data_IF_119702239018
#
_entry.id   IF_119702239018
#
_cell.length_a   1.000
_cell.length_b   1.000
_cell.length_c   1.000
_cell.angle_alpha   90.00
_cell.angle_beta   90.00
_cell.angle_gamma   90.00
#
_symmetry.space_group_name_H-M   'P 1'
#
loop_
_entity.id
_entity.type
_entity.pdbx_description
1 polymer ?
#
# COMPACT_ATOMS: atom_id res chain seq x y z
N UNK A 1 -22.94 2.05 -15.04
CA UNK A 1 -21.18 2.79 -14.70
C UNK A 1 -21.19 3.77 -15.46
N UNK A 2 -20.61 4.64 -14.97
CA UNK A 2 -19.65 5.52 -15.64
C UNK A 2 -18.50 5.27 -16.02
N UNK A 3 -18.22 5.36 -17.32
CA UNK A 3 -16.75 4.79 -18.51
C UNK A 3 -15.73 5.45 -17.51
N UNK A 4 -14.85 4.38 -17.37
CA UNK A 4 -13.51 5.50 -16.96
C UNK A 4 -12.74 5.82 -17.89
N UNK A 5 -11.93 7.17 -17.72
CA UNK A 5 -11.10 7.59 -18.56
C UNK A 5 -10.20 6.77 -19.25
N UNK A 6 -10.07 7.34 -20.23
CA UNK A 6 -8.27 6.29 -20.93
C UNK A 6 -7.02 6.50 -20.07
N UNK A 7 -6.84 7.54 -19.45
CA UNK A 7 -5.83 7.75 -18.35
C UNK A 7 -5.56 6.73 -17.28
N UNK A 8 -6.90 6.73 -17.09
CA UNK A 8 -7.38 5.37 -15.90
C UNK A 8 -7.46 3.97 -16.45
N UNK A 9 -8.17 3.65 -17.55
CA UNK A 9 -8.46 2.80 -18.06
C UNK A 9 -6.63 1.88 -18.46
N UNK A 10 -5.55 3.24 -18.37
CA UNK A 10 -4.24 2.62 -19.18
C UNK A 10 -3.30 2.18 -17.28
N UNK A 11 -3.70 2.95 -16.49
CA UNK A 11 -2.97 2.71 -15.24
C UNK A 11 -3.51 1.60 -14.81
N UNK A 12 -4.76 1.26 -15.03
CA UNK A 12 -5.84 -0.33 -14.51
C UNK A 12 -5.14 -1.42 -15.23
N UNK A 13 -4.85 -1.30 -16.96
CA UNK A 13 -4.50 -3.07 -17.19
C UNK A 13 -3.25 -2.72 -16.84
N UNK A 14 -2.62 -2.24 -16.12
CA UNK A 14 -0.92 -3.21 -15.35
C UNK A 14 -1.38 -3.57 -14.39
N UNK A 15 -2.61 -3.29 -13.72
CA UNK A 15 -3.50 -4.28 -11.96
C UNK A 15 -4.55 -5.57 -12.97
N UNK A 16 -4.69 -5.40 -14.10
CA UNK A 16 -5.93 -6.23 -13.73
C UNK A 16 -4.86 -7.27 -14.72
N UNK A 17 -5.87 -8.40 -14.43
CA UNK A 17 -5.68 -10.01 -15.29
C UNK A 17 -6.27 -10.17 -16.33
N UNK A 18 -6.59 -11.25 -16.85
CA UNK A 18 -7.13 -11.94 -18.33
C UNK A 18 -8.61 -11.50 -17.56
N UNK A 19 -9.50 -12.09 -16.58
CA UNK A 19 -10.52 -12.14 -16.23
C UNK A 19 -11.11 -10.40 -15.63
N UNK A 20 -10.27 -9.60 -16.06
CA UNK A 20 -10.65 -8.36 -15.72
C UNK A 20 -10.38 -8.04 -14.04
N UNK A 21 -9.57 -9.00 -13.63
CA UNK A 21 -9.89 -8.78 -11.55
C UNK A 21 -8.53 -7.77 -11.50
N UNK A 22 -8.74 -7.07 -10.29
CA UNK A 22 -6.90 -6.36 -9.85
C UNK A 22 -6.53 -7.91 -8.88
N UNK A 23 -5.27 -7.81 -10.05
CA UNK A 23 -4.60 -8.85 -8.73
C UNK A 23 -3.04 -8.34 -9.34
N UNK A 24 -2.29 -8.35 -8.06
CA UNK A 24 -0.72 -7.94 -7.61
C UNK A 24 0.27 -9.31 -8.36
N UNK A 25 0.95 -8.76 -9.22
CA UNK A 25 2.09 -10.06 -9.92
C UNK A 25 3.03 -10.73 -8.92
N UNK A 26 2.92 -11.90 -8.62
CA UNK A 26 3.68 -12.45 -7.77
C UNK A 26 5.09 -11.98 -7.74
N UNK A 27 5.87 -11.77 -8.82
CA UNK A 27 7.24 -11.54 -9.11
C UNK A 27 7.24 -9.78 -8.03
N UNK A 28 6.22 -9.11 -8.33
CA UNK A 28 6.54 -7.86 -7.97
C UNK A 28 6.42 -8.04 -6.08
N UNK A 29 5.84 -8.84 -5.75
CA UNK A 29 5.51 -8.91 -4.30
C UNK A 29 6.38 -8.70 -3.46
N UNK A 30 7.90 -8.88 -3.91
CA UNK A 30 9.02 -8.88 -3.49
C UNK A 30 10.65 -7.94 -3.98
N UNK A 31 9.76 -7.14 -5.04
CA UNK A 31 10.37 -6.58 -5.79
C UNK A 31 11.51 -5.62 -4.77
N UNK A 32 12.74 -5.52 -4.95
CA UNK A 32 13.64 -4.29 -4.30
C UNK A 32 13.61 -2.82 -5.85
N UNK A 33 13.02 -2.57 -6.59
CA UNK A 33 13.05 -1.59 -7.14
C UNK A 33 11.68 -0.89 -6.89
N UNK A 34 11.74 0.73 -7.65
CA UNK A 34 10.51 1.08 -7.73
C UNK A 34 9.86 0.57 -8.82
N UNK A 35 8.27 -0.58 -8.10
CA UNK A 35 7.71 -1.05 -8.87
C UNK A 35 6.18 -0.82 -8.34
N UNK A 36 5.18 -0.24 -9.46
CA UNK A 36 4.09 -0.12 -8.61
C UNK A 36 3.56 -0.88 -8.08
N UNK A 37 3.51 -1.85 -8.54
CA UNK A 37 3.11 -3.76 -7.49
C UNK A 37 3.91 -4.22 -6.83
N UNK A 38 4.77 -3.10 -6.19
CA UNK A 38 5.75 -3.87 -5.03
C UNK A 38 4.96 -3.38 -3.85
N UNK A 39 4.43 -4.50 -2.83
CA UNK A 39 4.55 -4.10 -1.49
C UNK A 39 5.34 -3.19 0.14
N UNK A 40 6.55 -2.53 -0.86
CA UNK A 40 7.27 -1.69 0.00
C UNK A 40 6.56 -0.50 0.45
N UNK A 41 6.39 -0.55 1.34
CA UNK A 41 5.87 0.71 2.35
C UNK A 41 7.71 1.51 3.45
N UNK A 42 7.08 2.65 3.04
CA UNK A 42 7.90 3.22 3.82
C UNK A 42 7.45 3.55 5.26
N UNK A 43 8.29 3.60 6.61
CA UNK A 43 7.77 3.76 7.71
C UNK A 43 8.21 5.09 8.12
N UNK A 44 7.59 5.92 8.12
CA UNK A 44 7.48 7.24 8.41
C UNK A 44 7.04 7.48 9.78
N UNK A 45 7.88 7.64 10.45
CA UNK A 45 8.00 8.17 12.06
C UNK A 45 7.08 9.38 12.28
N UNK A 46 6.71 9.70 13.66
CA UNK A 46 6.32 11.42 13.50
C UNK A 46 6.28 11.08 14.95
N UNK A 47 7.24 12.35 15.59
CA UNK A 47 6.81 12.27 17.09
C UNK A 47 6.09 13.35 17.46
N UNK A 48 5.16 13.60 16.89
CA UNK A 48 4.48 14.33 17.45
C UNK A 48 2.86 12.97 17.45
N UNK A 49 2.99 11.95 16.87
CA UNK A 49 1.65 11.06 16.37
C UNK A 49 1.82 9.84 17.54
N UNK A 50 1.08 9.86 18.35
CA UNK A 50 1.00 8.68 19.06
C UNK A 50 -0.51 8.04 18.60
N UNK A 51 -0.23 6.60 18.42
CA UNK A 51 -1.24 5.88 18.45
C UNK A 51 -1.90 5.47 19.66
N UNK A 52 -3.15 4.86 19.31
CA UNK A 52 -3.47 4.45 20.71
C UNK A 52 -3.06 2.82 21.32
N UNK A 53 -2.05 1.80 20.29
CA UNK A 53 -1.47 1.11 20.61
C UNK A 53 -0.31 1.07 21.37
N UNK A 54 0.40 2.34 20.97
CA UNK A 54 1.79 3.10 21.54
C UNK A 54 1.71 3.54 22.74
N UNK A 55 0.76 4.35 23.01
CA UNK A 55 0.54 5.22 24.21
C UNK A 55 -0.36 4.23 25.49
N UNK A 56 -0.50 2.78 25.46
CA UNK A 56 -0.40 1.76 25.86
C UNK A 56 0.72 1.11 26.81
N UNK A 57 1.66 1.57 25.68
CA UNK A 57 3.02 0.96 26.39
C UNK A 57 3.71 2.25 27.14
N UNK A 58 3.69 3.34 26.55
CA UNK A 58 4.10 4.38 27.76
C UNK A 58 3.50 4.85 29.19
N UNK A 59 1.92 4.16 29.13
CA UNK A 59 1.66 4.16 30.55
C UNK A 59 2.39 3.04 31.04
N UNK A 60 2.51 1.81 30.84
CA UNK A 60 3.23 0.60 31.43
C UNK A 60 4.28 0.94 31.77
N UNK A 61 5.26 1.60 30.94
CA UNK A 61 6.80 1.81 31.58
C UNK A 61 7.11 2.94 32.89
N UNK A 62 5.74 3.60 32.73
CA UNK A 62 5.94 4.56 34.01
C UNK A 62 5.59 3.68 35.71
N UNK A 63 5.42 2.74 35.24
CA UNK A 63 5.38 1.51 36.74
C UNK A 63 6.65 0.90 37.32
#
# INVERSE_FOLDING_TARGET
MARMSNKRRLEWSFFLNDRSRITYNELCRKCQHQCKQSFRAVVVDCPKYLSKRSARKADREKD
#
